data_IF_488655705568
#
_entry.id   IF_488655705568
#
_cell.length_a   1.000
_cell.length_b   1.000
_cell.length_c   1.000
_cell.angle_alpha   90.00
_cell.angle_beta   90.00
_cell.angle_gamma   90.00
#
_symmetry.space_group_name_H-M   'P 1'
#
loop_
_entity.id
_entity.type
_entity.pdbx_description
1 polymer ?
#
# COMPACT_ATOMS: atom_id res chain seq x y z
N UNK A 1 -12.98 -6.34 4.77
CA UNK A 1 -11.91 -6.60 5.55
C UNK A 1 -10.61 -5.36 6.22
N UNK A 2 -10.92 -4.32 5.61
CA UNK A 2 -10.48 -3.40 6.43
C UNK A 2 -10.41 -2.88 7.90
N UNK A 3 -11.64 -3.36 8.42
CA UNK A 3 -12.44 -3.16 9.52
C UNK A 3 -11.20 -4.46 10.46
N UNK A 4 -10.94 -5.77 9.74
CA UNK A 4 -10.33 -6.50 10.46
C UNK A 4 -8.94 -5.78 10.78
N UNK A 5 -8.33 -5.69 9.79
CA UNK A 5 -7.10 -5.34 9.55
C UNK A 5 -6.72 -4.01 10.90
N UNK A 6 -7.92 -3.08 10.85
CA UNK A 6 -7.85 -1.91 12.01
C UNK A 6 -7.32 -2.16 13.10
N UNK A 7 -8.23 -3.70 13.22
CA UNK A 7 -8.59 -4.11 14.73
C UNK A 7 -7.42 -4.69 14.89
N UNK A 8 -6.65 -5.55 13.96
CA UNK A 8 -5.77 -6.09 14.25
C UNK A 8 -4.57 -5.25 14.81
N UNK A 9 -4.54 -3.99 14.13
CA UNK A 9 -3.09 -2.49 14.24
C UNK A 9 -3.78 -2.28 15.60
N UNK A 10 -5.00 -2.09 16.19
CA UNK A 10 -5.33 -1.67 17.67
C UNK A 10 -4.53 -2.63 19.07
N UNK A 11 -4.82 -4.10 18.17
CA UNK A 11 -4.24 -5.00 19.01
C UNK A 11 -2.83 -4.93 19.34
N UNK A 12 -1.98 -4.21 18.43
CA UNK A 12 -0.52 -3.96 18.56
C UNK A 12 0.18 -2.83 19.06
N UNK A 13 -0.61 -2.46 19.70
CA UNK A 13 -0.48 -0.61 20.73
C UNK A 13 0.77 -0.10 20.13
N UNK A 14 1.50 -0.10 18.83
CA UNK A 14 2.97 0.46 18.69
C UNK A 14 2.81 1.17 17.25
N UNK A 15 1.65 0.67 16.69
CA UNK A 15 1.30 1.31 15.11
C UNK A 15 0.19 2.02 15.17
N UNK A 16 0.34 3.18 14.22
CA UNK A 16 -1.01 3.72 13.59
C UNK A 16 -1.48 3.08 13.05
N UNK A 17 -3.33 2.77 13.35
CA UNK A 17 -4.39 2.29 12.88
C UNK A 17 -4.80 3.04 12.08
N UNK A 18 -5.19 2.25 11.03
CA UNK A 18 -6.27 2.55 9.89
C UNK A 18 -7.55 3.42 10.16
N UNK A 19 -8.02 4.78 9.75
CA UNK A 19 -9.42 4.98 9.74
C UNK A 19 -10.13 3.81 9.19
N UNK A 20 -11.47 3.54 9.57
CA UNK A 20 -12.46 3.54 8.82
C UNK A 20 -12.67 3.77 7.48
N UNK A 21 -12.18 3.25 6.55
CA UNK A 21 -12.38 4.01 5.09
C UNK A 21 -14.22 3.73 4.48
N UNK A 22 -14.30 5.41 3.64
CA UNK A 22 -15.69 5.03 3.50
C UNK A 22 -15.90 4.17 2.33
N UNK A 23 -16.76 3.50 2.29
CA UNK A 23 -17.46 2.59 1.34
C UNK A 23 -17.48 3.26 -0.17
N UNK A 24 -18.23 3.84 -0.28
CA UNK A 24 -18.32 4.71 -1.29
C UNK A 24 -16.95 4.86 -2.11
N UNK A 25 -15.91 5.00 -1.15
CA UNK A 25 -14.58 4.99 -2.05
C UNK A 25 -13.94 3.98 -2.13
N UNK A 26 -14.42 2.63 -1.47
CA UNK A 26 -14.12 1.21 -2.30
C UNK A 26 -14.55 0.95 -3.08
N UNK A 27 -16.25 0.70 -3.59
CA UNK A 27 -17.07 0.86 -4.41
C UNK A 27 -16.43 1.38 -5.45
N UNK A 28 -16.25 2.67 -5.85
CA UNK A 28 -15.39 3.55 -6.49
C UNK A 28 -14.26 3.14 -7.27
N UNK A 29 -13.28 2.73 -6.67
CA UNK A 29 -12.32 1.60 -7.02
C UNK A 29 -12.67 0.58 -7.57
N UNK A 30 -13.44 -0.21 -7.34
CA UNK A 30 -14.03 -1.49 -7.78
C UNK A 30 -14.74 -1.42 -8.88
N UNK A 31 -15.21 -0.10 -9.25
CA UNK A 31 -15.97 0.08 -10.47
C UNK A 31 -15.07 0.53 -11.44
N UNK A 32 -13.78 1.26 -11.34
CA UNK A 32 -12.58 1.56 -11.91
C UNK A 32 -11.58 -0.04 -12.16
N UNK A 33 -12.03 -0.27 -11.90
CA UNK A 33 -10.53 -1.76 -11.88
C UNK A 33 -9.64 -1.66 -10.75
N UNK A 34 -9.59 -1.14 -10.05
CA UNK A 34 -8.36 -0.30 -9.09
C UNK A 34 -8.10 -1.34 -7.62
N UNK A 35 -9.45 -2.41 -8.07
CA UNK A 35 -8.97 -3.04 -6.15
C UNK A 35 -9.38 -4.10 -6.27
N UNK A 36 -7.98 -4.89 -5.72
CA UNK A 36 -7.96 -6.10 -6.13
C UNK A 36 -8.05 -7.33 -5.26
N UNK A 37 -7.83 -8.50 -5.22
CA UNK A 37 -8.17 -9.48 -4.31
C UNK A 37 -7.27 -10.52 -4.51
N UNK A 38 -6.81 -11.68 -3.40
CA UNK A 38 -6.28 -13.02 -3.92
C UNK A 38 -6.94 -13.38 -3.40
N UNK A 39 -6.91 -15.16 -3.78
CA UNK A 39 -8.08 -15.94 -3.12
C UNK A 39 -7.36 -17.53 -3.38
N UNK A 40 -7.52 -17.94 -1.94
CA UNK A 40 -7.02 -19.28 -1.97
C UNK A 40 -8.11 -20.31 -1.36
N UNK A 41 -8.35 -21.44 -2.28
CA UNK A 41 -9.65 -22.54 -2.32
C UNK A 41 -10.69 -21.24 -1.67
N UNK A 42 -10.95 -20.63 -2.86
CA UNK A 42 -12.08 -19.93 -2.84
C UNK A 42 -12.38 -18.93 -1.90
N UNK A 43 -11.41 -18.79 -1.26
CA UNK A 43 -11.41 -17.69 0.51
C UNK A 43 -10.80 -16.66 0.03
N UNK A 44 -10.68 -15.24 -0.08
CA UNK A 44 -10.13 -14.26 0.08
C UNK A 44 -9.28 -13.93 1.08
N UNK A 45 -8.08 -13.92 0.66
CA UNK A 45 -6.92 -13.82 1.96
C UNK A 45 -6.61 -12.86 2.09
N UNK A 46 -6.66 -11.82 0.82
CA UNK A 46 -5.82 -10.59 0.97
C UNK A 46 -6.33 -9.57 -0.41
N UNK A 47 -6.32 -8.37 0.18
CA UNK A 47 -6.72 -7.11 -0.61
C UNK A 47 -6.19 -6.31 -1.08
N UNK A 48 -5.88 -5.26 -1.73
CA UNK A 48 -5.32 -4.39 -2.22
C UNK A 48 -5.55 -3.11 -3.38
N UNK A 49 -5.17 -2.05 -3.29
CA UNK A 49 -5.94 -1.24 -3.87
C UNK A 49 -4.90 -0.75 -4.88
N UNK A 50 -4.99 0.06 -6.00
CA UNK A 50 -3.79 0.96 -6.89
C UNK A 50 -3.97 2.17 -7.39
N UNK A 51 -3.84 2.94 -7.43
CA UNK A 51 -3.86 4.39 -8.07
C UNK A 51 -2.53 4.84 -8.80
N UNK A 52 -2.90 5.66 -10.27
CA UNK A 52 -1.65 5.39 -11.26
C UNK A 52 -0.86 6.99 -10.68
N UNK A 53 -1.50 7.38 -9.26
CA UNK A 53 -0.93 9.18 -9.33
C UNK A 53 -1.04 9.06 -7.87
N UNK A 54 -0.51 9.95 -6.83
CA UNK A 54 -0.24 10.23 -5.70
C UNK A 54 0.52 11.38 -5.10
N UNK A 55 0.08 12.63 -5.81
CA UNK A 55 0.90 13.52 -5.43
C UNK A 55 0.90 13.77 -4.32
N UNK A 56 -0.10 13.91 -2.98
CA UNK A 56 0.16 14.37 -2.13
C UNK A 56 1.39 13.78 -1.18
N UNK A 57 1.36 12.31 -1.74
CA UNK A 57 2.37 11.54 -0.86
C UNK A 57 3.75 11.60 -1.67
N UNK A 58 3.98 11.71 -2.61
CA UNK A 58 4.98 11.34 -3.82
C UNK A 58 5.72 12.60 -4.25
N UNK A 59 4.82 13.33 -3.99
CA UNK A 59 5.13 15.43 -4.27
C UNK A 59 5.65 15.19 -5.48
N UNK A 60 7.32 15.88 -6.22
CA UNK A 60 7.44 16.28 -7.42
C UNK A 60 7.95 14.53 -8.28
N UNK A 61 7.77 13.65 -7.48
CA UNK A 61 8.18 12.32 -7.73
C UNK A 61 6.70 11.26 -8.52
N UNK A 62 5.49 12.18 -8.84
CA UNK A 62 4.54 11.74 -8.98
C UNK A 62 3.75 11.72 -10.59
N UNK A 63 5.51 12.69 -11.37
CA UNK A 63 5.51 12.88 -13.04
C UNK A 63 6.02 11.49 -13.51
N UNK A 64 6.63 10.67 -12.16
CA UNK A 64 7.10 9.27 -12.99
C UNK A 64 5.80 8.18 -13.37
N UNK A 65 5.84 7.86 -14.19
CA UNK A 65 4.96 6.21 -14.32
C UNK A 65 4.91 5.26 -13.45
N UNK A 66 3.97 5.38 -13.15
CA UNK A 66 3.94 4.38 -11.74
C UNK A 66 2.63 4.08 -11.31
N UNK A 67 2.38 2.48 -10.61
CA UNK A 67 1.32 2.06 -9.67
C UNK A 67 1.38 2.71 -8.14
N UNK A 68 0.83 3.12 -7.53
CA UNK A 68 0.82 3.28 -5.98
C UNK A 68 -0.09 1.84 -5.60
N UNK A 69 0.55 1.28 -5.18
CA UNK A 69 0.09 0.21 -4.26
C UNK A 69 -0.85 0.84 -2.64
N UNK A 70 -1.90 0.85 -2.37
CA UNK A 70 -2.56 0.65 -1.24
C UNK A 70 -3.51 -0.06 -0.19
N UNK A 71 -3.02 0.33 0.67
CA UNK A 71 -4.30 -0.72 2.05
C UNK A 71 -3.94 -2.16 1.50
N UNK A 72 -3.11 -2.67 2.05
CA UNK A 72 -2.82 -4.61 1.71
C UNK A 72 -3.62 -4.61 2.86
N UNK A 73 -4.14 -5.19 2.66
CA UNK A 73 -5.10 -6.00 4.05
C UNK A 73 -5.27 -7.62 4.19
N UNK A 74 -4.73 -7.93 4.55
CA UNK A 74 -4.61 -9.99 4.63
C UNK A 74 -5.69 -10.23 5.90
N UNK A 75 -6.55 -11.65 5.20
CA UNK A 75 -7.04 -11.92 6.19
C UNK A 75 -6.35 -12.53 7.13
N UNK A 76 -6.70 -12.69 8.63
CA UNK A 76 -6.07 -12.92 10.06
C UNK A 76 -6.19 -14.49 9.71
N UNK A 77 -6.63 -15.14 9.32
CA UNK A 77 -6.40 -16.77 9.03
C UNK A 77 -5.35 -17.42 8.45
N UNK A 78 -4.88 -15.86 7.71
CA UNK A 78 -4.01 -16.72 6.50
C UNK A 78 -2.78 -15.51 6.65
N UNK A 79 -2.25 -14.66 8.18
CA UNK A 79 -1.48 -13.94 7.89
C UNK A 79 -0.30 -14.69 8.21
N UNK A 80 1.42 -13.96 8.07
CA UNK A 80 2.11 -14.56 8.15
C UNK A 80 2.91 -15.46 6.70
N UNK A 81 1.91 -15.41 5.68
CA UNK A 81 2.28 -16.50 4.44
C UNK A 81 3.20 -15.35 3.30
N UNK A 82 3.30 -13.90 3.25
CA UNK A 82 3.98 -13.27 3.02
C UNK A 82 3.47 -13.14 1.35
N UNK A 83 2.33 -12.87 1.74
CA UNK A 83 1.11 -12.34 0.26
C UNK A 83 2.19 -10.61 -0.10
N UNK A 84 2.66 -9.87 0.28
CA UNK A 84 3.40 -9.09 -0.47
C UNK A 84 4.11 -9.26 -1.45
N UNK A 85 5.05 -10.44 -1.21
CA UNK A 85 6.19 -10.96 -2.54
C UNK A 85 5.01 -11.26 -3.70
N UNK A 86 4.07 -11.93 -3.29
CA UNK A 86 2.60 -12.53 -4.24
C UNK A 86 2.11 -11.37 -4.92
N UNK A 87 2.20 -10.40 -4.05
CA UNK A 87 1.69 -8.96 -4.75
C UNK A 87 2.91 -8.01 -5.57
N UNK A 88 3.74 -8.16 -5.36
CA UNK A 88 4.70 -7.34 -5.98
C UNK A 88 4.88 -8.41 -6.84
N UNK A 89 4.97 -9.55 -7.45
CA UNK A 89 4.92 -10.52 -8.82
C UNK A 89 3.80 -10.14 -9.56
N UNK A 90 2.86 -9.71 -8.52
CA UNK A 90 1.48 -9.39 -9.79
C UNK A 90 1.91 -7.98 -10.03
N UNK A 91 2.28 -6.80 -9.44
CA UNK A 91 2.33 -5.92 -9.52
C UNK A 91 3.33 -5.47 -11.15
N UNK A 92 4.50 -6.52 -10.91
CA UNK A 92 5.90 -6.56 -11.99
C UNK A 92 4.62 -6.70 -13.23
N UNK A 93 4.08 -8.26 -13.30
CA UNK A 93 3.29 -8.46 -14.55
C UNK A 93 2.46 -7.12 -14.97
N UNK A 94 1.93 -6.79 -14.00
CA UNK A 94 0.73 -5.65 -14.61
C UNK A 94 1.19 -4.00 -15.05
N UNK A 95 2.58 -4.06 -14.69
CA UNK A 95 3.01 -2.68 -14.90
C UNK A 95 3.99 -3.19 -16.04
N UNK A 96 4.26 -4.09 -16.50
CA UNK A 96 4.96 -4.78 -18.10
C UNK A 96 3.79 -4.38 -18.71
N UNK A 97 2.85 -5.15 -18.37
CA UNK A 97 1.36 -5.00 -19.41
C UNK A 97 1.42 -3.68 -19.78
N UNK A 98 1.46 -3.09 -18.76
CA UNK A 98 0.99 -1.10 -18.96
C UNK A 98 1.95 -0.81 -19.70
N UNK A 99 3.33 -0.83 -19.68
CA UNK A 99 4.26 0.00 -20.12
C UNK A 99 4.70 1.26 -18.55
N UNK A 100 4.57 0.53 -17.14
CA UNK A 100 4.35 1.71 -16.69
C UNK A 100 6.17 1.06 -15.62
N UNK A 101 6.94 1.96 -15.42
CA UNK A 101 8.49 1.58 -15.10
C UNK A 101 8.74 1.59 -13.74
N UNK A 102 7.27 2.09 -12.57
CA UNK A 102 7.91 2.26 -10.93
C UNK A 102 7.00 1.51 -10.29
N UNK A 103 6.61 0.80 -9.32
CA UNK A 103 6.15 0.17 -8.46
C UNK A 103 6.49 0.91 -6.95
N UNK A 104 5.18 1.42 -6.44
CA UNK A 104 5.47 2.30 -5.26
C UNK A 104 4.39 2.15 -3.97
N UNK A 105 4.51 2.21 -3.07
CA UNK A 105 4.12 2.46 -2.33
C UNK A 105 4.83 3.05 -0.68
N UNK A 106 3.96 3.66 0.12
CA UNK A 106 4.06 4.13 1.56
C UNK A 106 3.72 3.32 2.75
N UNK A 107 4.22 3.76 3.99
CA UNK A 107 3.90 3.34 5.61
C UNK A 107 4.22 4.74 6.09
N UNK A 108 3.46 4.77 7.41
CA UNK A 108 3.20 5.93 8.17
C UNK A 108 4.16 5.38 9.44
N UNK A 109 4.96 6.52 9.64
CA UNK A 109 5.46 6.53 11.36
C UNK A 109 6.73 5.86 10.43
N UNK A 110 8.09 5.30 12.24
CA UNK A 110 9.03 4.44 11.87
C UNK A 110 9.00 3.97 12.64
N UNK A 111 8.50 2.43 11.46
CA UNK A 111 7.95 0.81 11.63
C UNK A 111 9.19 -0.14 11.43
N UNK A 112 10.01 -0.14 12.02
CA UNK A 112 11.72 -0.69 11.43
C UNK A 112 11.39 -2.34 11.21
N UNK A 113 10.85 -2.71 11.51
CA UNK A 113 10.08 -4.09 11.38
C UNK A 113 9.24 -4.14 9.86
N UNK A 114 8.85 -3.40 9.63
CA UNK A 114 7.54 -3.16 8.13
C UNK A 114 8.55 -2.64 7.33
N UNK A 115 9.72 -1.91 7.65
CA UNK A 115 10.47 -0.96 6.26
C UNK A 115 11.45 -2.55 6.13
N UNK A 116 11.81 -3.67 6.71
CA UNK A 116 12.65 -4.39 6.91
C UNK A 116 11.83 -5.49 5.89
N UNK A 117 10.84 -5.48 6.44
CA UNK A 117 9.69 -6.34 5.56
C UNK A 117 9.61 -6.20 3.72
N UNK A 118 9.25 -4.81 3.85
CA UNK A 118 8.89 -4.31 2.40
C UNK A 118 10.40 -4.16 1.74
N UNK A 119 11.59 -4.28 2.29
CA UNK A 119 12.77 -4.28 1.95
C UNK A 119 12.96 -6.03 1.50
N UNK A 120 12.65 -6.01 2.05
CA UNK A 120 13.00 -8.00 2.04
C UNK A 120 12.18 -8.36 0.84
N UNK A 121 10.80 -7.77 0.09
CA UNK A 121 10.21 -8.22 -0.33
C UNK A 121 10.46 -7.76 -2.16
N UNK A 122 11.58 -6.61 -1.86
CA UNK A 122 12.39 -6.23 -2.84
C UNK A 122 12.13 -4.83 -3.62
N UNK A 123 11.45 -3.59 -2.60
CA UNK A 123 11.40 -2.77 -2.47
C UNK A 123 12.68 -1.85 -1.54
N UNK A 124 13.34 -0.71 -2.61
CA UNK A 124 14.20 0.32 -2.06
C UNK A 124 13.42 1.41 -1.28
N UNK A 125 13.99 1.40 0.22
CA UNK A 125 13.63 2.27 0.80
C UNK A 125 13.88 4.21 0.54
N UNK A 126 13.34 4.68 0.46
CA UNK A 126 13.84 5.74 -0.19
C UNK A 126 14.27 6.81 1.11
N UNK A 127 13.47 6.54 2.03
CA UNK A 127 13.55 7.60 3.41
C UNK A 127 12.09 7.62 4.00
N UNK A 128 12.70 8.45 5.35
CA UNK A 128 11.06 9.21 5.66
C UNK A 128 10.87 10.41 5.47
N UNK A 129 9.81 10.79 5.20
CA UNK A 129 9.48 12.31 4.61
C UNK A 129 8.33 13.12 5.28
N UNK A 130 8.35 14.41 5.79
CA UNK A 130 7.39 14.95 6.11
C UNK A 130 6.44 15.03 5.40
N UNK A 131 5.05 15.67 5.30
CA UNK A 131 4.62 15.42 4.10
C UNK A 131 4.36 17.09 4.21
N UNK A 132 4.29 18.02 2.74
CA UNK A 132 3.75 19.37 2.93
C UNK A 132 2.78 19.73 3.21
N UNK A 133 1.83 18.95 2.23
CA UNK A 133 -0.16 19.23 2.14
C UNK A 133 -0.42 17.82 2.68
N UNK A 134 -1.79 17.93 3.47
CA UNK A 134 -2.16 16.68 4.41
C UNK A 134 -3.84 16.82 3.93
N UNK A 135 -4.21 18.01 3.55
CA UNK A 135 -5.76 18.52 3.66
C UNK A 135 -6.79 17.56 2.96
N UNK A 136 -6.14 17.07 2.05
CA UNK A 136 -7.24 15.87 1.36
C UNK A 136 -6.75 14.30 1.81
N UNK A 137 -6.17 14.25 2.52
CA UNK A 137 -5.48 12.98 2.73
C UNK A 137 -6.13 12.29 4.38
N UNK A 138 -6.11 10.92 4.28
CA UNK A 138 -7.15 10.68 5.48
C UNK A 138 -6.62 10.83 6.65
N UNK A 139 -6.91 11.17 8.13
CA UNK A 139 -6.50 11.82 9.15
C UNK A 139 -5.37 10.90 9.73
N UNK A 140 -4.57 10.13 9.75
CA UNK A 140 -3.64 9.43 10.01
C UNK A 140 -2.27 9.69 9.43
N UNK A 141 -2.68 10.70 8.23
CA UNK A 141 -1.40 10.96 7.43
C UNK A 141 -0.75 12.28 8.21
N UNK A 142 -2.06 12.54 8.88
CA UNK A 142 -1.32 13.96 9.99
C UNK A 142 -0.42 14.12 11.17
N UNK A 143 -0.34 12.66 11.28
CA UNK A 143 0.35 12.99 12.51
C UNK A 143 1.62 12.00 12.60
N UNK A 144 2.35 11.48 11.50
CA UNK A 144 3.67 10.83 11.55
C UNK A 144 4.36 11.19 10.31
N UNK A 145 5.77 10.69 9.90
CA UNK A 145 6.61 11.06 8.65
C UNK A 145 5.52 9.52 7.58
N UNK A 146 5.59 9.63 6.52
CA UNK A 146 5.67 8.62 5.72
C UNK A 146 7.26 8.02 5.39
N UNK A 147 7.35 6.95 5.30
CA UNK A 147 8.03 6.15 4.50
C UNK A 147 8.32 5.77 3.56
N UNK A 148 8.66 5.99 2.21
CA UNK A 148 8.36 6.04 0.98
C UNK A 148 9.50 4.12 0.21
N UNK A 149 8.80 3.89 -0.67
CA UNK A 149 9.23 2.49 -1.29
C UNK A 149 9.04 2.40 -2.51
N UNK A 150 10.19 1.89 -3.14
CA UNK A 150 10.21 2.29 -4.77
C UNK A 150 10.54 0.83 -5.08
N UNK A 151 9.94 -0.19 -6.38
CA UNK A 151 10.51 -0.57 -7.36
C UNK A 151 10.95 0.06 -8.23
N UNK A 152 12.11 -0.32 -9.06
CA UNK A 152 12.55 0.43 -10.49
C UNK A 152 12.14 -0.88 -11.26
N UNK A 153 11.93 -0.55 -12.50
CA UNK A 153 11.41 -2.02 -13.29
C UNK A 153 12.98 -1.32 -14.66
N UNK A 154 13.29 -0.53 -14.92
CA UNK A 154 14.20 0.01 -15.87
C UNK A 154 15.72 -0.28 -15.17
N UNK A 155 15.55 -0.38 -13.64
CA UNK A 155 16.75 -0.30 -13.73
C UNK A 155 17.82 -1.77 -13.82
#
# INVERSE_FOLDING_TARGET
>A
FYRIASDYQKAKEKVIVWPDFNRNMVETEIAEHRQFKMLMNNEVVCIWAITFNDEQIWEERNRDSAIYIHRIATNPDFRGRNFVSKIVDWAKEYAKEKGIQFIRLDTLGNNTRLIKHYKNAGFDFLGMFDLKNTDSLPDHYKEAPVCLFEIDLES
#
